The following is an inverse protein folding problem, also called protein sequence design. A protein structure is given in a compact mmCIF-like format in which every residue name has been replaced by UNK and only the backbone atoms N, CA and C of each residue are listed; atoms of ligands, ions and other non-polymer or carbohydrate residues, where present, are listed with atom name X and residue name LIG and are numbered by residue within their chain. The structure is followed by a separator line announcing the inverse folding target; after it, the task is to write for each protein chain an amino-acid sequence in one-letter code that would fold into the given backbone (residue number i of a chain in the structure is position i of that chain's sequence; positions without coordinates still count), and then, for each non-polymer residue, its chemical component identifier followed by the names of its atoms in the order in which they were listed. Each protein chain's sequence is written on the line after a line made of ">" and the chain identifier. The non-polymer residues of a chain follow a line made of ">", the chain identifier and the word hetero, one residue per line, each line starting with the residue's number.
data_IF_330871813347
#
_entry.id   IF_330871813347
#
_cell.length_a   1.000
_cell.length_b   1.000
_cell.length_c   1.000
_cell.angle_alpha   90.00
_cell.angle_beta   90.00
_cell.angle_gamma   90.00
#
_symmetry.space_group_name_H-M   'P 1'
#
loop_
_entity.id
_entity.type
_entity.pdbx_description
1 polymer ?
#
# COMPACT_ATOMS: atom_id res chain seq x y z
N UNK A 1 1.59 10.96 24.80
CA UNK A 1 3.09 11.76 24.11
C UNK A 1 3.30 11.13 22.87
N UNK A 2 3.34 12.43 22.16
CA UNK A 2 3.48 12.02 20.51
C UNK A 2 4.83 11.99 20.94
N UNK A 3 5.80 10.90 20.68
CA UNK A 3 7.07 10.37 20.29
C UNK A 3 7.70 11.57 19.31
N UNK A 4 8.63 12.62 19.92
CA UNK A 4 9.01 13.46 18.71
C UNK A 4 9.41 12.67 17.52
N UNK A 5 9.16 12.69 16.29
CA UNK A 5 9.67 12.57 14.90
C UNK A 5 11.07 12.85 15.02
N UNK A 6 11.91 11.72 14.66
CA UNK A 6 13.38 11.70 14.91
C UNK A 6 13.33 11.53 13.45
N UNK A 7 14.51 12.09 12.87
CA UNK A 7 14.82 11.81 11.19
C UNK A 7 16.17 11.17 11.57
N UNK A 8 16.03 9.82 11.02
CA UNK A 8 17.26 9.25 11.12
C UNK A 8 18.33 9.80 9.85
N UNK A 9 19.81 9.77 10.64
CA UNK A 9 20.24 10.07 10.01
C UNK A 9 21.23 8.73 9.03
N UNK A 10 21.78 9.54 7.90
CA UNK A 10 23.00 7.68 6.90
C UNK A 10 21.84 7.55 6.54
N UNK A 11 20.26 7.38 6.37
CA UNK A 11 19.44 6.45 5.85
C UNK A 11 19.96 5.32 4.46
N UNK A 12 21.08 6.35 3.88
CA UNK A 12 21.76 5.59 2.23
C UNK A 12 22.75 4.28 3.39
N UNK A 13 23.10 4.76 4.31
CA UNK A 13 23.88 3.78 4.39
C UNK A 13 23.67 2.06 5.15
N UNK A 14 22.75 2.70 5.62
CA UNK A 14 21.26 1.64 5.37
C UNK A 14 21.54 0.13 5.26
N UNK A 15 21.95 -1.53 5.95
CA UNK A 15 21.82 -2.49 5.41
C UNK A 15 20.90 -2.82 5.18
N UNK A 16 20.83 -4.21 4.48
CA UNK A 16 19.49 -5.00 4.17
C UNK A 16 18.72 -5.32 5.24
N UNK A 17 19.32 -6.13 6.33
CA UNK A 17 18.78 -6.19 7.60
C UNK A 17 18.36 -5.16 8.11
N UNK A 18 19.36 -4.27 8.31
CA UNK A 18 18.66 -3.06 9.39
C UNK A 18 16.86 -2.46 8.72
N UNK A 19 16.67 -2.16 7.47
CA UNK A 19 15.68 -2.08 7.28
C UNK A 19 14.46 -3.19 7.35
N UNK A 20 15.23 -4.32 7.11
CA UNK A 20 14.12 -5.60 7.89
C UNK A 20 13.50 -5.28 9.07
N UNK A 21 15.05 -5.38 10.20
CA UNK A 21 14.66 -4.70 11.36
C UNK A 21 14.01 -3.79 11.96
N UNK A 22 14.04 -2.72 11.20
CA UNK A 22 13.41 -1.15 11.28
C UNK A 22 11.63 -1.48 10.71
N UNK A 23 11.50 -2.44 9.78
CA UNK A 23 10.40 -2.61 8.95
C UNK A 23 9.64 -3.55 10.59
N UNK A 24 10.25 -4.29 10.64
CA UNK A 24 9.74 -5.58 12.00
C UNK A 24 9.55 -4.28 13.41
N UNK A 25 10.06 -3.91 13.59
CA UNK A 25 9.90 -2.66 15.07
C UNK A 25 8.68 -1.75 14.71
N UNK A 26 8.58 -1.52 13.65
CA UNK A 26 7.85 -0.19 13.28
C UNK A 26 6.57 -0.82 12.94
N UNK A 27 6.49 -2.48 13.34
CA UNK A 27 5.02 -3.32 12.79
C UNK A 27 4.22 -2.98 11.93
N UNK A 28 5.09 -3.14 10.63
CA UNK A 28 4.47 -2.56 9.22
C UNK A 28 4.02 -3.58 9.16
N UNK A 29 2.57 -4.12 8.52
CA UNK A 29 1.59 -5.05 7.84
C UNK A 29 1.46 -4.91 6.56
N UNK A 30 1.03 -5.69 5.65
CA UNK A 30 0.60 -5.32 4.19
C UNK A 30 -0.67 -4.86 3.85
N UNK A 31 -0.88 -3.43 3.32
CA UNK A 31 -1.88 -2.90 3.16
C UNK A 31 -2.78 -3.18 2.02
N UNK A 32 -2.66 -3.97 1.74
CA UNK A 32 -3.38 -4.26 -0.32
C UNK A 32 -4.54 -5.58 0.36
N UNK A 33 -4.36 -6.41 1.45
CA UNK A 33 -5.35 -6.95 1.86
C UNK A 33 -5.33 -7.95 3.28
N UNK A 34 -4.15 -9.05 3.04
CA UNK A 34 -4.36 -9.50 4.16
C UNK A 34 -3.91 -9.21 5.55
N UNK A 35 -3.27 -8.00 5.32
CA UNK A 35 -2.46 -7.96 6.97
C UNK A 35 -0.55 -8.80 6.98
N UNK A 36 -0.39 -9.70 6.16
CA UNK A 36 0.56 -10.15 6.26
C UNK A 36 1.78 -9.54 7.19
N UNK A 37 2.69 -9.82 7.74
CA UNK A 37 3.73 -8.95 8.30
C UNK A 37 5.25 -9.02 7.28
N UNK A 38 4.96 -7.59 6.82
CA UNK A 38 6.08 -7.19 5.82
C UNK A 38 7.26 -7.58 5.82
N UNK A 39 8.00 -7.38 7.44
CA UNK A 39 9.46 -7.92 7.59
C UNK A 39 9.86 -9.63 7.03
N UNK A 40 8.43 -10.36 7.44
CA UNK A 40 8.55 -11.67 6.77
C UNK A 40 8.74 -11.78 5.14
N UNK A 41 7.70 -11.33 5.22
CA UNK A 41 7.92 -11.39 3.58
C UNK A 41 9.21 -10.70 2.58
N UNK A 42 9.54 -9.70 3.63
CA UNK A 42 10.95 -9.13 3.40
C UNK A 42 12.19 -10.39 3.40
N UNK A 43 12.09 -10.90 4.76
CA UNK A 43 13.42 -11.89 4.76
C UNK A 43 13.16 -13.22 3.86
N UNK A 44 11.65 -13.71 3.30
CA UNK A 44 11.29 -15.05 3.20
C UNK A 44 12.14 -14.51 1.61
N UNK A 45 12.08 -13.65 0.87
CA UNK A 45 12.36 -13.05 -0.48
C UNK A 45 13.75 -12.68 -0.63
N UNK A 46 14.46 -12.20 0.46
CA UNK A 46 16.11 -12.26 0.14
C UNK A 46 16.97 -13.30 -0.88
N UNK A 47 17.54 -12.98 -1.22
CA UNK A 47 17.99 -13.91 -2.32
C UNK A 47 17.32 -15.13 -3.26
N UNK A 48 15.99 -15.18 -3.81
CA UNK A 48 14.94 -15.61 -3.72
C UNK A 48 14.07 -15.40 -5.22
N UNK A 49 14.05 -14.11 -5.02
CA UNK A 49 13.46 -12.97 -5.85
C UNK A 49 14.11 -12.40 -6.65
N UNK A 50 13.59 -12.02 -7.92
CA UNK A 50 14.34 -11.06 -8.79
C UNK A 50 13.39 -10.20 -9.31
N UNK A 51 12.27 -10.62 -9.07
CA UNK A 51 11.41 -9.29 -9.80
C UNK A 51 10.02 -8.53 -8.22
N UNK A 52 10.64 -6.94 -8.14
CA UNK A 52 9.64 -6.99 -6.89
C UNK A 52 8.58 -5.53 -7.95
N UNK A 53 7.29 -6.30 -7.27
CA UNK A 53 5.96 -5.81 -8.11
C UNK A 53 5.81 -4.62 -6.82
N UNK A 54 5.10 -3.42 -7.33
CA UNK A 54 4.72 -2.73 -6.32
C UNK A 54 2.99 -2.55 -6.71
N UNK A 55 1.70 -2.74 -6.31
CA UNK A 55 0.43 -2.77 -6.40
C UNK A 55 0.20 -1.31 -6.15
N UNK A 56 -0.15 -0.16 -7.09
CA UNK A 56 -0.97 0.47 -7.32
C UNK A 56 -2.11 0.61 -8.08
N UNK A 57 -2.65 -0.62 -8.42
CA UNK A 57 -4.33 -0.77 -8.77
C UNK A 57 -5.13 -1.18 -7.77
N UNK A 58 -5.42 -0.31 -7.79
CA UNK A 58 -6.40 0.04 -6.84
C UNK A 58 -7.74 -0.63 -7.50
N UNK A 59 -8.59 -1.79 -7.15
CA UNK A 59 -9.37 -2.28 -8.58
C UNK A 59 -10.68 -1.74 -7.92
N UNK A 60 -10.92 -2.34 -6.38
CA UNK A 60 -12.29 -2.21 -5.67
C UNK A 60 -12.70 -1.18 -6.08
N UNK A 61 -14.26 -0.68 -6.59
CA UNK A 61 -14.75 0.31 -6.96
C UNK A 61 -15.42 1.24 -5.61
N UNK A 62 -15.22 2.39 -5.64
CA UNK A 62 -15.32 3.38 -4.58
C UNK A 62 -13.92 3.40 -3.41
N UNK A 63 -13.07 2.65 -3.59
CA UNK A 63 -11.73 2.88 -3.01
C UNK A 63 -11.08 3.79 -3.67
N UNK A 64 -10.54 5.16 -3.00
CA UNK A 64 -9.38 6.29 -3.28
C UNK A 64 -8.47 6.01 -2.66
N UNK A 65 -7.95 5.59 -1.57
CA UNK A 65 -6.99 5.98 -0.62
C UNK A 65 -5.37 6.06 -1.03
N UNK A 66 -5.35 4.47 -2.08
CA UNK A 66 -3.90 4.20 -2.78
C UNK A 66 -3.93 5.21 -4.12
N UNK A 67 -5.30 5.84 -4.51
CA UNK A 67 -4.94 6.97 -5.54
C UNK A 67 -4.38 8.46 -4.88
N UNK A 68 -5.05 8.60 -4.13
CA UNK A 68 -4.44 9.98 -3.44
C UNK A 68 -3.50 9.87 -2.15
N UNK A 69 -2.75 8.72 -1.65
CA UNK A 69 -1.49 8.28 -1.15
C UNK A 69 -0.54 8.74 -2.54
N UNK A 70 -0.98 8.34 -4.02
CA UNK A 70 -0.09 8.54 -4.48
C UNK A 70 0.63 9.59 -5.29
N UNK A 71 -0.56 10.37 -4.96
CA UNK A 71 -0.56 11.74 -5.49
C UNK A 71 -0.30 12.91 -4.54
N UNK A 72 -0.65 12.60 -3.23
CA UNK A 72 -0.09 13.50 -1.99
C UNK A 72 1.04 13.19 -1.40
N UNK A 73 1.44 11.91 -1.52
CA UNK A 73 2.84 11.18 -1.03
C UNK A 73 3.29 10.90 -2.17
N UNK A 74 3.60 10.71 -3.27
CA UNK A 74 4.64 9.93 -4.36
C UNK A 74 6.11 10.15 -3.99
N UNK A 75 6.88 10.65 -3.24
CA UNK A 75 8.15 10.52 -2.58
C UNK A 75 8.50 9.89 -1.71
N UNK A 76 7.15 9.23 -0.34
CA UNK A 76 7.40 8.59 -0.02
C UNK A 76 7.02 7.59 -0.61
N UNK A 77 5.90 7.29 -1.55
CA UNK A 77 5.91 6.21 -2.41
C UNK A 77 7.30 5.08 -2.86
N UNK A 78 8.01 6.43 -3.74
CA UNK A 78 9.44 6.15 -4.39
C UNK A 78 9.97 5.97 -3.48
N UNK A 79 10.32 6.53 -2.30
CA UNK A 79 11.48 6.40 -1.21
C UNK A 79 11.42 4.72 -0.62
N UNK A 80 10.27 4.25 -0.61
CA UNK A 80 9.73 3.41 0.23
C UNK A 80 9.99 2.32 -0.95
N UNK A 81 9.93 2.62 -2.12
CA UNK A 81 10.11 1.34 -2.91
C UNK A 81 12.08 1.60 -3.19
N UNK A 82 12.92 2.26 -2.83
CA UNK A 82 13.72 2.10 -3.20
C UNK A 82 14.13 1.71 -2.08
N UNK A 83 14.04 1.58 -0.56
CA UNK A 83 14.26 0.61 0.58
C UNK A 83 13.70 -0.69 0.35
N UNK A 84 12.29 -1.18 0.19
CA UNK A 84 12.52 -1.98 -0.83
C UNK A 84 13.68 -2.96 -1.45
N UNK A 85 13.86 -2.00 -2.46
CA UNK A 85 14.89 -2.79 -3.61
C UNK A 85 16.46 -3.14 -2.91
N UNK A 86 16.95 -2.10 -1.61
CA UNK A 86 17.56 -1.99 -1.19
C UNK A 86 17.72 -2.86 -0.07
N UNK A 87 16.83 -3.70 0.79
CA UNK A 87 16.42 -5.04 1.50
C UNK A 87 16.53 -5.97 0.59
N UNK A 88 15.90 -6.28 -0.22
CA UNK A 88 16.20 -6.84 -1.25
C UNK A 88 17.19 -7.58 -2.29
N UNK A 89 18.00 -6.42 -2.39
CA UNK A 89 19.46 -6.58 -2.83
C UNK A 89 18.85 -6.43 -4.61
N UNK A 90 18.07 -6.14 -4.50
CA UNK A 90 17.65 -5.52 -6.64
C UNK A 90 18.15 -4.41 -6.75
N UNK A 91 18.03 -4.34 -8.14
CA UNK A 91 18.09 -2.84 -8.65
C UNK A 91 17.03 -2.43 -9.45
N UNK A 92 15.78 -2.83 -9.74
CA UNK A 92 15.02 -2.98 -10.28
C UNK A 92 13.28 -2.71 -9.70
N UNK A 93 12.40 -1.82 -9.65
CA UNK A 93 11.18 -2.69 -9.63
C UNK A 93 10.10 -1.65 -10.33
N UNK A 94 8.56 -2.32 -10.28
CA UNK A 94 7.80 -2.15 -11.12
C UNK A 94 6.53 -1.66 -10.59
N UNK A 95 6.07 -0.29 -10.55
CA UNK A 95 4.65 -0.39 -10.22
C UNK A 95 3.40 -0.61 -10.59
N UNK A 96 3.01 -0.82 -10.60
CA UNK A 96 1.60 -0.91 -11.59
C UNK A 96 0.53 0.10 -10.96
N UNK A 97 0.04 1.23 -12.16
CA UNK A 97 -1.30 1.79 -12.04
C UNK A 97 -2.44 1.63 -13.01
N UNK A 98 -3.42 1.28 -12.81
CA UNK A 98 -4.52 1.61 -13.64
C UNK A 98 -5.03 2.80 -14.27
N UNK A 99 -4.92 2.38 -15.83
CA UNK A 99 -5.18 3.85 -16.95
C UNK A 99 -6.69 4.82 -16.47
N UNK A 100 -7.35 4.42 -15.43
CA UNK A 100 -8.37 5.44 -14.51
C UNK A 100 -7.36 6.45 -13.70
N UNK A 101 -6.28 6.29 -13.74
CA UNK A 101 -5.17 6.99 -12.64
C UNK A 101 -3.98 7.49 -13.35
N UNK A 102 -4.34 8.17 -14.17
CA UNK A 102 -2.80 8.59 -15.17
C UNK A 102 -2.63 9.86 -14.69
N UNK A 103 -3.28 10.58 -13.51
CA UNK A 103 -3.07 11.76 -13.04
C UNK A 103 -1.53 11.24 -12.65
N UNK A 104 -2.24 10.36 -11.30
CA UNK A 104 -1.08 9.18 -10.61
C UNK A 104 -0.17 8.83 -11.16
N UNK A 105 -0.24 8.12 -12.47
CA UNK A 105 0.90 7.74 -13.71
C UNK A 105 2.13 8.71 -13.43
N UNK A 106 1.67 10.18 -14.32
CA UNK A 106 2.34 11.41 -14.66
C UNK A 106 2.80 12.01 -13.29
N UNK A 107 1.85 12.39 -12.11
CA UNK A 107 2.68 12.55 -11.01
C UNK A 107 3.65 11.58 -10.37
N UNK A 108 3.88 10.56 -10.41
CA UNK A 108 5.22 9.90 -9.96
C UNK A 108 6.21 9.56 -10.92
N UNK A 109 5.55 9.95 -11.80
CA UNK A 109 6.92 9.81 -13.49
C UNK A 109 7.38 10.78 -13.31
N UNK A 110 6.75 12.34 -13.03
CA UNK A 110 7.90 13.55 -12.61
C UNK A 110 8.52 13.67 -11.39
N UNK A 111 8.63 12.86 -10.00
CA UNK A 111 9.10 12.60 -9.26
C UNK A 111 10.39 11.29 -9.36
N UNK A 112 10.32 10.92 -10.38
CA UNK A 112 11.26 9.92 -10.92
C UNK A 112 12.39 10.69 -10.72
N UNK A 113 13.74 9.97 -9.84
CA UNK A 113 14.91 10.25 -10.41
C UNK A 113 15.36 9.51 -11.65
N UNK A 114 16.95 10.13 -12.30
CA UNK A 114 17.56 9.62 -13.50
C UNK A 114 18.11 7.88 -13.04
N UNK A 115 17.75 7.00 -13.62
CA UNK A 115 18.48 5.86 -12.85
C UNK A 115 17.99 5.05 -11.96
N UNK A 116 17.14 5.45 -11.47
CA UNK A 116 16.01 5.19 -9.93
C UNK A 116 16.16 3.84 -9.89
N UNK A 117 16.39 3.39 -11.36
CA UNK A 117 15.63 1.60 -11.58
C UNK A 117 13.99 1.32 -11.26
N UNK A 118 12.99 2.62 -10.95
CA UNK A 118 11.95 2.48 -10.85
C UNK A 118 11.14 2.33 -12.10
N UNK A 119 10.15 1.37 -12.39
CA UNK A 119 9.41 1.33 -13.64
C UNK A 119 8.13 1.50 -13.30
N UNK A 120 7.15 2.62 -14.02
CA UNK A 120 5.93 2.69 -13.65
C UNK A 120 5.29 2.44 -15.18
N UNK A 121 4.62 1.12 -14.64
CA UNK A 121 3.43 0.84 -16.04
C UNK A 121 1.67 0.99 -15.79
N UNK A 122 1.40 1.43 -16.96
CA UNK A 122 -0.15 1.58 -16.59
C UNK A 122 -0.34 0.28 -17.07
N UNK A 123 -1.75 -0.19 -16.38
CA UNK A 123 -2.93 -1.31 -16.47
C UNK A 123 -3.78 -1.38 -17.07
N UNK A 124 -4.48 -2.24 -17.59
CA UNK A 124 -6.05 -1.99 -17.95
C UNK A 124 -6.80 -1.80 -16.91
N UNK A 125 -7.23 -1.11 -16.57
CA UNK A 125 -8.52 -0.77 -15.72
C UNK A 125 -9.63 -1.69 -15.93
N UNK A 126 -9.91 -2.98 -14.84
CA UNK A 126 -10.60 -3.91 -14.43
C UNK A 126 -10.49 -4.92 -13.53
N UNK A 127 -11.94 -5.46 -12.51
CA UNK A 127 -11.23 -6.12 -11.74
C UNK A 127 -11.41 -7.54 -11.72
N UNK A 128 -10.14 -8.20 -11.44
CA UNK A 128 -9.83 -7.88 -9.86
C UNK A 128 -7.63 -7.56 -10.66
N UNK A 129 -7.56 -6.53 -11.19
CA UNK A 129 -6.40 -6.00 -11.46
C UNK A 129 -5.02 -6.35 -10.44
N UNK A 130 -6.12 -5.74 -9.42
CA UNK A 130 -4.97 -5.65 -8.11
C UNK A 130 -4.61 -6.62 -7.42
N UNK A 131 -5.31 -7.62 -7.94
CA UNK A 131 -4.86 -9.18 -6.96
C UNK A 131 -3.84 -9.68 -7.23
N UNK A 132 -2.88 -9.91 -6.28
CA UNK A 132 -1.41 -10.27 -6.65
C UNK A 132 -0.73 -11.43 -7.62
N UNK A 133 -1.32 -12.45 -7.92
CA UNK A 133 -1.34 -13.11 -8.99
C UNK A 133 -1.82 -12.97 -10.32
N UNK A 134 -2.87 -11.67 -10.41
CA UNK A 134 -3.14 -11.31 -11.91
C UNK A 134 -1.90 -10.74 -12.15
N UNK A 135 -1.50 -9.74 -10.77
CA UNK A 135 -0.67 -8.35 -11.42
C UNK A 135 0.48 -8.91 -11.75
N UNK A 136 1.53 -9.95 -11.31
CA UNK A 136 2.39 -10.74 -11.39
C UNK A 136 2.16 -11.65 -12.73
N UNK A 137 1.08 -11.71 -13.04
CA UNK A 137 0.84 -12.46 -14.48
C UNK A 137 0.67 -10.97 -15.60
N UNK A 138 0.40 -10.35 -15.25
CA UNK A 138 0.38 -8.87 -16.10
C UNK A 138 1.59 -8.22 -16.33
N UNK A 139 2.34 -7.68 -15.16
CA UNK A 139 3.83 -7.50 -15.48
C UNK A 139 4.96 -8.19 -16.31
N UNK A 140 4.94 -9.72 -15.56
CA UNK A 140 6.37 -10.48 -15.50
C UNK A 140 5.62 -11.41 -16.51
N UNK A 141 4.64 -12.10 -16.91
CA UNK A 141 4.04 -12.96 -17.63
C UNK A 141 4.09 -14.36 -17.03
N UNK A 142 4.48 -14.30 -15.59
CA UNK A 142 5.21 -15.35 -14.74
C UNK A 142 3.61 -15.99 -14.43
N UNK A 143 3.47 -16.87 -14.34
CA UNK A 143 1.82 -18.06 -13.38
C UNK A 143 2.59 -18.53 -12.10
N UNK A 144 1.88 -17.65 -11.22
CA UNK A 144 1.92 -18.67 -9.66
C UNK A 144 0.95 -19.59 -9.95
N UNK A 145 1.34 -20.95 -9.44
CA UNK A 145 0.77 -22.26 -9.27
C UNK A 145 -0.69 -22.09 -8.54
N UNK A 146 -1.47 -22.78 -8.61
CA UNK A 146 -2.22 -22.81 -7.74
C UNK A 146 -1.95 -23.18 -6.14
N UNK A 147 -2.20 -23.13 -5.07
CA UNK A 147 -1.51 -23.10 -3.66
C UNK A 147 -0.30 -22.75 -3.77
N UNK A 148 0.44 -22.08 -5.05
CA UNK A 148 1.72 -21.54 -4.83
C UNK A 148 1.77 -19.98 -4.29
N UNK A 149 3.12 -19.38 -4.00
CA UNK A 149 3.37 -18.15 -3.34
C UNK A 149 3.94 -17.25 -4.96
N UNK A 150 4.22 -16.12 -4.46
CA UNK A 150 4.83 -15.19 -5.47
C UNK A 150 6.42 -15.44 -5.80
N UNK A 151 6.78 -15.56 -4.33
CA UNK A 151 8.46 -15.88 -4.07
C UNK A 151 8.87 -17.36 -5.33
N UNK A 152 7.58 -18.09 -5.55
CA UNK A 152 7.63 -19.69 -6.23
C UNK A 152 7.57 -18.96 -7.33
N UNK A 153 7.63 -17.94 -7.81
CA UNK A 153 8.19 -17.44 -9.66
C UNK A 153 8.79 -16.26 -9.16
N UNK A 154 9.81 -16.40 -8.42
CA UNK A 154 10.36 -15.40 -8.17
C UNK A 154 10.34 -13.81 -8.46
N UNK A 155 8.69 -13.65 -7.44
CA UNK A 155 8.42 -12.39 -7.49
C UNK A 155 7.97 -11.86 -5.98
N UNK A 156 8.06 -10.46 -5.81
CA UNK A 156 7.42 -10.28 -4.27
C UNK A 156 6.60 -8.95 -4.89
N UNK A 157 5.57 -8.96 -4.18
CA UNK A 157 4.51 -7.74 -4.33
C UNK A 157 4.10 -7.00 -2.94
N UNK A 158 4.10 -6.17 -3.25
CA UNK A 158 4.15 -4.69 -2.08
C UNK A 158 3.37 -3.97 -2.77
N UNK A 159 2.33 -3.25 -1.37
CA UNK A 159 1.41 -2.91 -1.60
C UNK A 159 1.48 -1.33 -1.75
N UNK A 160 1.35 0.06 -2.53
CA UNK A 160 2.23 1.63 -2.52
C UNK A 160 1.97 1.96 -1.25
N UNK A 161 0.60 1.82 -0.35
CA UNK A 161 0.41 2.58 1.18
C UNK A 161 1.32 1.64 2.00
N UNK A 162 2.03 0.15 1.57
CA UNK A 162 3.07 0.03 2.43
C UNK A 162 4.75 0.38 2.36
N UNK A 163 4.50 0.81 0.85
CA UNK A 163 5.91 1.39 0.80
C UNK A 163 6.45 2.42 1.17
N UNK A 164 5.01 3.39 1.38
CA UNK A 164 4.87 4.56 2.08
C UNK A 164 5.40 4.90 3.74
N UNK A 165 4.41 3.49 3.77
CA UNK A 165 4.94 3.26 5.46
C UNK A 165 6.43 3.10 5.86
N UNK A 166 6.92 2.14 4.94
CA UNK A 166 8.21 1.97 5.10
C UNK A 166 9.30 3.06 5.30
N UNK A 167 8.95 4.28 4.16
CA UNK A 167 9.51 5.15 4.18
C UNK A 167 9.35 6.00 5.70
N UNK A 168 8.23 5.93 6.28
CA UNK A 168 7.78 7.15 7.19
C UNK A 168 8.72 6.07 7.92
N UNK A 169 8.83 4.99 8.47
CA UNK A 169 9.51 4.04 9.62
C UNK A 169 10.85 4.39 9.43
N UNK A 170 11.36 4.06 7.90
CA UNK A 170 13.24 4.26 8.21
C UNK A 170 13.37 5.98 7.84
N UNK A 171 12.72 6.53 7.84
CA UNK A 171 13.43 8.24 7.74
C UNK A 171 12.95 8.97 9.10
N UNK A 172 11.54 8.75 9.80
CA UNK A 172 11.16 9.29 10.03
C UNK A 172 10.96 8.89 11.82
N UNK A 173 11.54 7.19 11.79
CA UNK A 173 11.32 6.14 12.61
C UNK A 173 9.95 6.60 13.46
N UNK A 174 8.80 6.45 12.55
CA UNK A 174 7.61 6.30 12.66
C UNK A 174 6.86 5.13 12.46
N UNK A 175 6.77 4.18 13.56
CA UNK A 175 5.84 3.15 13.63
C UNK A 175 3.71 3.57 12.86
N UNK A 176 3.81 1.72 12.38
CA UNK A 176 2.51 1.95 11.75
C UNK A 176 1.10 2.13 12.63
N UNK A 177 0.71 3.12 12.80
CA UNK A 177 -0.11 4.03 13.92
C UNK A 177 -1.48 4.19 13.35
N UNK A 178 -1.02 4.49 11.93
CA UNK A 178 -2.19 5.13 11.12
C UNK A 178 -2.46 4.44 9.78
N UNK A 179 -3.64 4.41 9.36
CA UNK A 179 -4.07 3.82 7.94
C UNK A 179 -4.75 4.87 7.01
N UNK A 180 -4.27 5.24 5.75
CA UNK A 180 -5.97 6.07 5.12
C UNK A 180 -6.65 5.07 4.94
N UNK A 181 -7.76 5.43 4.98
CA UNK A 181 -9.42 4.74 4.89
C UNK A 181 -10.01 5.84 3.95
N UNK A 182 -10.97 5.33 2.99
CA UNK A 182 -11.65 5.97 2.18
C UNK A 182 -13.10 5.59 3.01
N UNK A 183 -13.82 6.89 3.28
CA UNK A 183 -15.27 6.73 3.74
C UNK A 183 -16.08 7.19 2.51
N UNK A 184 -17.43 6.20 2.17
CA UNK A 184 -17.89 6.20 1.15
C UNK A 184 -18.73 5.56 1.00
N UNK A 185 -19.80 5.28 -0.19
CA UNK A 185 -20.70 4.62 -0.27
C UNK A 185 -22.67 5.96 -0.32
N UNK A 186 -22.97 5.60 -0.96
CA UNK A 186 -24.36 6.39 -1.57
C UNK A 186 -25.15 6.72 0.16
N UNK A 187 -25.20 6.32 0.89
CA UNK A 187 -25.93 7.08 2.65
C UNK A 187 -24.82 7.59 3.09
N UNK A 188 -23.22 8.06 2.87
CA UNK A 188 -22.48 9.10 3.50
C UNK A 188 -22.32 10.43 2.86
N UNK A 189 -22.59 11.70 3.75
CA UNK A 189 -23.20 12.90 3.59
C UNK A 189 -22.17 13.37 2.57
N UNK A 190 -20.10 13.18 2.89
CA UNK A 190 -19.35 13.53 2.57
C UNK A 190 -18.43 12.94 2.09
N UNK A 191 -18.15 12.25 1.25
CA UNK A 191 -17.40 11.16 1.05
C UNK A 191 -15.76 11.93 1.10
N UNK A 192 -14.72 11.08 1.70
CA UNK A 192 -13.63 11.42 1.91
C UNK A 192 -12.33 10.06 2.22
N UNK A 193 -11.23 10.66 1.79
CA UNK A 193 -9.89 10.02 2.23
C UNK A 193 -9.81 10.55 3.79
N UNK A 194 -9.20 9.18 4.82
CA UNK A 194 -8.78 10.12 5.91
C UNK A 194 -7.90 9.26 6.68
N UNK A 195 -6.42 9.95 7.12
CA UNK A 195 -5.55 9.53 7.89
C UNK A 195 -6.34 9.17 8.81
N UNK A 196 -6.47 7.54 9.92
CA UNK A 196 -7.24 7.44 10.55
C UNK A 196 -6.34 6.82 11.41
N UNK A 197 -5.74 6.96 13.40
CA UNK A 197 -5.59 5.89 14.14
C UNK A 197 -5.96 4.77 14.02
N UNK A 198 -5.12 3.40 14.19
CA UNK A 198 -5.30 2.02 14.19
C UNK A 198 -6.38 2.13 15.31
N UNK A 199 -7.47 1.53 15.44
CA UNK A 199 -8.38 1.19 16.47
C UNK A 199 -9.25 2.66 16.58
N UNK A 200 -9.46 3.25 15.65
CA UNK A 200 -10.80 4.58 15.03
C UNK A 200 -11.46 3.74 15.01
N UNK A 201 -12.75 3.97 15.99
CA UNK A 201 -14.45 2.90 15.68
C UNK A 201 -15.05 3.60 14.28
N UNK A 202 -15.90 2.89 13.44
CA UNK A 202 -16.77 3.41 12.27
C UNK A 202 -17.13 4.00 12.55
N UNK A 203 -17.83 4.67 13.89
CA UNK A 203 -18.98 5.33 13.96
C UNK A 203 -18.14 6.69 14.07
N UNK A 204 -16.90 7.11 15.01
CA UNK A 204 -15.89 8.02 14.56
C UNK A 204 -15.82 8.33 12.93
N UNK A 205 -15.38 7.61 12.58
CA UNK A 205 -15.14 8.24 10.58
C UNK A 205 -16.27 8.56 9.82
N UNK A 206 -17.33 8.21 10.51
CA UNK A 206 -19.14 8.18 9.98
C UNK A 206 -18.90 9.44 10.52
N UNK A 207 -18.62 10.04 11.57
CA UNK A 207 -19.18 11.20 11.93
C UNK A 207 -18.04 12.20 11.64
N UNK A 208 -17.03 11.91 11.30
CA UNK A 208 -16.33 12.47 10.13
C UNK A 208 -16.69 13.04 9.07
N UNK A 209 -16.68 12.53 8.13
CA UNK A 209 -17.93 12.29 6.84
C UNK A 209 -18.87 12.97 6.81
N UNK A 210 -18.91 13.48 8.09
CA UNK A 210 -20.92 14.51 7.93
C UNK A 210 -21.70 13.44 8.51
N UNK A 211 -22.07 12.02 8.65
CA UNK A 211 -22.52 11.32 9.15
C UNK A 211 -23.41 10.96 7.73
N UNK A 212 -24.57 10.39 8.27
CA UNK A 212 -25.43 9.56 7.15
C UNK A 212 -26.73 10.37 6.55
N UNK A 213 -26.50 10.76 5.32
CA UNK A 213 -27.64 11.51 4.71
C UNK A 213 -28.86 10.67 4.41
N UNK A 214 -29.03 9.39 4.46
CA UNK A 214 -29.70 8.66 3.99
C UNK A 214 -29.53 7.47 5.07
N UNK A 215 -30.79 6.37 5.64
CA UNK A 215 -30.32 5.25 6.33
C UNK A 215 -29.68 4.58 5.67
N UNK A 216 -28.51 3.82 5.82
CA UNK A 216 -27.82 3.01 5.31
C UNK A 216 -28.48 1.37 5.66
N UNK A 217 -28.48 0.74 4.25
CA UNK A 217 -28.99 -0.61 4.06
C UNK A 217 -27.74 -1.60 4.43
N UNK A 218 -26.50 -1.45 4.23
CA UNK A 218 -25.23 -2.26 4.78
C UNK A 218 -24.22 -0.83 5.15
N UNK A 219 -23.03 -1.87 5.57
CA UNK A 219 -22.05 -0.92 5.96
C UNK A 219 -20.68 -2.77 5.95
N UNK A 220 -19.87 -1.52 4.93
CA UNK A 220 -18.80 -2.92 4.34
C UNK A 220 -17.75 -2.18 4.97
N UNK A 221 -16.92 -3.23 5.58
CA UNK A 221 -15.22 -2.49 5.74
C UNK A 221 -14.85 -3.71 4.65
N UNK A 222 -13.86 -2.42 3.71
CA UNK A 222 -13.34 -2.51 3.05
C UNK A 222 -13.94 -2.18 1.55
N UNK A 223 -13.58 -3.19 0.35
CA UNK A 223 -14.74 -2.91 -1.06
C UNK A 223 -15.76 -3.21 -0.93
N UNK A 224 -16.67 -3.04 -1.83
CA UNK A 224 -17.77 -3.60 -2.44
C UNK A 224 -17.93 -5.21 -2.60
N UNK A 225 -16.12 -5.49 -3.36
CA UNK A 225 -16.39 -6.63 -4.03
C UNK A 225 -16.00 -7.68 -2.91
N UNK A 226 -14.85 -7.56 -1.93
CA UNK A 226 -14.39 -8.30 -1.02
C UNK A 226 -14.09 -7.66 0.18
N UNK A 227 -15.30 -6.80 0.67
CA UNK A 227 -15.24 -6.25 2.39
C UNK A 227 -16.18 -7.28 2.92
N UNK A 228 -15.85 -7.12 3.99
CA UNK A 228 -16.88 -7.45 5.41
C UNK A 228 -18.31 -7.30 5.55
N UNK A 229 -19.11 -7.70 5.62
CA UNK A 229 -20.82 -6.79 6.12
C UNK A 229 -20.20 -6.12 7.56
N UNK A 230 -20.23 -5.78 7.94
CA UNK A 230 -20.73 -4.59 9.53
C UNK A 230 -22.29 -4.98 9.90
N UNK A 231 -22.05 -5.26 11.50
CA UNK A 231 -23.55 -5.19 12.21
C UNK A 231 -23.33 -4.39 13.38
N UNK A 232 -22.30 -4.16 13.64
CA UNK A 232 -21.69 -2.89 14.77
C UNK A 232 -20.88 -1.56 14.04
N UNK A 233 -21.05 -0.34 14.54
CA UNK A 233 -20.60 0.88 14.23
C UNK A 233 -19.66 1.06 15.46
N UNK A 234 -19.54 0.23 16.44
CA UNK A 234 -18.41 0.78 17.74
C UNK A 234 -17.07 0.09 17.51
N UNK A 235 -16.78 -0.98 16.70
CA UNK A 235 -16.02 -1.79 16.04
C UNK A 235 -14.71 -0.82 15.49
N UNK A 236 -13.71 -1.33 16.01
CA UNK A 236 -12.82 -0.42 14.92
C UNK A 236 -12.44 -1.01 13.94
#
# INVERSE_FOLDING_TARGET
>A
PCASIRHREHVDALTSQEIIDIVKEAGITGMGGAGFPTHVKLSGAVGKVDAILINGAECEPYITAGHRLMLERGEAVLGGVSFIMKALGLKEATIGIEGNKLDAVEHLKSLLPSGSGIHIETLKTRYPQGAEKQLIQRITGRQVPPGGLPADVGCCVFNVGTAAAIYDAVTECKPLTHRNVTITGGAISRPMNVNAPIGTPIEHLIKMAGGFKTQPQRLLMGGPMMGNPQYDLTSP
#
